data_IF_113190853777
#
_entry.id   IF_113190853777
#
_cell.length_a   1.000
_cell.length_b   1.000
_cell.length_c   1.000
_cell.angle_alpha   90.00
_cell.angle_beta   90.00
_cell.angle_gamma   90.00
#
_symmetry.space_group_name_H-M   'P 1'
#
loop_
_entity.id
_entity.type
_entity.pdbx_description
1 polymer ?
#
# COMPACT_ATOMS: atom_id res chain seq x y z
N UNK A 1 -5.77 -6.82 21.44
CA UNK A 1 -4.27 -6.11 21.00
C UNK A 1 -3.73 -5.39 20.40
N UNK A 2 -4.10 -4.15 19.68
CA UNK A 2 -3.60 -3.48 18.76
C UNK A 2 -1.71 -3.61 18.57
N UNK A 3 -1.37 -3.40 17.24
CA UNK A 3 0.04 -3.61 16.87
C UNK A 3 0.45 -2.17 16.07
N UNK A 4 1.30 -1.16 17.05
CA UNK A 4 1.45 0.18 16.47
C UNK A 4 3.10 0.30 16.29
N UNK A 5 3.24 0.50 14.95
CA UNK A 5 5.02 1.38 14.94
C UNK A 5 4.62 1.50 13.48
N UNK A 6 6.36 2.19 13.28
CA UNK A 6 6.78 2.89 11.81
C UNK A 6 6.77 2.39 10.55
N UNK A 7 6.83 2.82 9.46
CA UNK A 7 7.61 2.53 8.06
C UNK A 7 9.16 2.68 8.65
N UNK A 8 10.12 1.81 9.25
CA UNK A 8 11.38 1.90 9.70
C UNK A 8 12.04 1.53 8.08
N UNK A 9 13.72 2.40 7.87
CA UNK A 9 14.71 1.84 7.62
C UNK A 9 14.95 0.58 7.50
N UNK A 10 14.95 -0.15 6.03
CA UNK A 10 15.88 -1.27 5.71
C UNK A 10 17.47 -1.34 5.40
N UNK A 11 17.79 0.21 5.68
CA UNK A 11 19.05 0.39 5.20
C UNK A 11 19.92 -0.39 5.81
N UNK A 12 20.93 -0.73 5.44
CA UNK A 12 22.10 -1.70 5.63
C UNK A 12 21.78 -3.03 6.01
N UNK A 13 20.61 -3.49 5.37
CA UNK A 13 20.12 -4.87 5.29
C UNK A 13 18.57 -5.17 6.20
N UNK A 14 17.82 -6.35 5.72
CA UNK A 14 16.13 -6.21 6.05
C UNK A 14 16.10 -6.34 8.01
N UNK A 15 17.37 -6.95 7.93
CA UNK A 15 16.58 -7.18 9.42
C UNK A 15 17.03 -6.33 10.47
N UNK A 16 17.80 -4.95 10.09
CA UNK A 16 17.80 -4.03 10.64
C UNK A 16 16.52 -2.96 10.75
N UNK A 17 15.27 -3.53 9.68
CA UNK A 17 14.12 -2.96 10.16
C UNK A 17 13.57 -3.43 11.31
N UNK A 18 13.30 -4.67 11.50
CA UNK A 18 13.17 -5.53 13.24
C UNK A 18 13.97 -4.41 13.96
N UNK A 19 15.06 -4.45 14.46
CA UNK A 19 15.80 -3.90 15.03
C UNK A 19 15.36 -2.61 15.28
N UNK A 20 15.35 -1.18 14.18
CA UNK A 20 14.89 -0.26 14.17
C UNK A 20 13.61 0.25 15.05
N UNK A 21 12.64 -1.05 14.78
CA UNK A 21 11.18 -0.62 15.32
C UNK A 21 11.37 -1.06 16.77
N UNK A 22 12.23 -2.24 17.19
CA UNK A 22 12.04 -2.72 18.61
C UNK A 22 12.89 -1.22 18.90
N UNK A 23 14.01 -0.33 18.53
CA UNK A 23 14.37 0.71 18.99
C UNK A 23 13.37 1.57 19.53
N UNK A 24 11.72 2.08 18.51
CA UNK A 24 11.24 2.58 19.14
C UNK A 24 10.08 1.98 19.76
N UNK A 25 10.29 0.80 20.59
CA UNK A 25 9.31 -0.01 21.55
C UNK A 25 8.04 -0.30 20.59
N UNK A 26 8.24 -0.66 19.13
CA UNK A 26 7.55 -0.64 18.13
C UNK A 26 6.65 -2.20 18.34
N UNK A 27 5.39 -2.77 18.28
CA UNK A 27 4.70 -3.62 17.93
C UNK A 27 3.82 -3.93 16.83
N UNK A 28 4.22 -3.04 15.66
CA UNK A 28 4.61 -3.21 14.36
C UNK A 28 5.05 -3.02 13.33
N UNK A 29 5.26 -2.97 12.34
CA UNK A 29 6.42 -2.38 10.93
C UNK A 29 6.79 -2.26 10.00
N UNK A 30 6.30 -1.28 9.06
CA UNK A 30 6.51 -1.50 7.48
C UNK A 30 8.04 -1.21 7.10
N UNK A 31 7.82 -1.47 5.73
CA UNK A 31 9.52 -1.57 5.36
C UNK A 31 9.48 -1.74 3.45
N UNK A 32 10.25 -1.04 3.01
CA UNK A 32 10.43 -2.18 1.54
C UNK A 32 11.19 -3.21 1.58
N UNK A 33 10.77 -4.13 0.85
CA UNK A 33 11.81 -5.03 0.46
C UNK A 33 12.87 -5.12 -0.12
N UNK A 34 12.93 -4.13 -1.03
CA UNK A 34 14.01 -3.71 -2.03
C UNK A 34 14.17 -2.69 -2.32
N UNK A 35 15.14 -1.82 -3.29
CA UNK A 35 15.09 -0.30 -3.34
C UNK A 35 13.64 -0.17 -4.38
N UNK A 36 13.02 1.12 -4.01
CA UNK A 36 11.87 1.74 -4.26
C UNK A 36 12.13 2.47 -5.76
N UNK A 37 13.64 2.69 -6.11
CA UNK A 37 13.51 3.25 -7.53
C UNK A 37 14.77 2.20 -8.81
N UNK A 38 14.62 1.01 -8.15
CA UNK A 38 14.48 0.16 -9.22
C UNK A 38 13.75 -0.48 -9.59
N UNK A 39 13.86 -1.31 -10.56
CA UNK A 39 12.70 -2.19 -11.23
C UNK A 39 12.78 -3.94 -11.06
N UNK A 40 14.50 -4.29 -10.70
CA UNK A 40 14.72 -5.11 -10.76
C UNK A 40 15.79 -5.33 -9.77
N UNK A 41 15.53 -6.13 -8.26
CA UNK A 41 16.28 -6.47 -7.36
C UNK A 41 17.34 -7.25 -7.73
N UNK A 42 18.28 -7.35 -6.84
CA UNK A 42 19.03 -9.13 -6.66
C UNK A 42 18.23 -10.01 -6.10
N UNK A 43 18.13 -11.05 -6.17
CA UNK A 43 17.45 -12.36 -5.51
C UNK A 43 17.86 -12.23 -4.09
N UNK A 44 17.13 -12.57 -2.85
CA UNK A 44 17.13 -12.36 -1.56
C UNK A 44 18.24 -13.81 -1.69
N UNK A 45 19.67 -13.38 -0.64
CA UNK A 45 19.95 -14.66 -0.13
C UNK A 45 19.87 -15.35 0.77
N UNK A 46 19.82 -16.50 1.28
CA UNK A 46 19.36 -17.49 2.53
C UNK A 46 19.98 -16.87 3.73
N UNK A 47 21.10 -16.35 3.81
CA UNK A 47 21.79 -15.41 4.31
C UNK A 47 20.84 -13.92 4.86
N UNK A 48 20.10 -13.21 3.89
CA UNK A 48 19.39 -12.12 4.15
C UNK A 48 18.26 -12.69 5.00
N UNK A 49 17.59 -14.10 4.15
CA UNK A 49 16.31 -13.88 4.78
C UNK A 49 16.50 -14.61 6.53
N UNK A 50 17.74 -15.68 6.76
CA UNK A 50 17.58 -15.67 8.08
C UNK A 50 17.88 -14.92 8.37
N UNK A 51 18.26 -13.97 8.61
CA UNK A 51 19.21 -12.56 9.40
C UNK A 51 17.82 -12.21 9.52
N UNK A 52 17.06 -11.90 8.26
CA UNK A 52 15.54 -10.78 8.84
C UNK A 52 14.39 -11.87 9.91
N UNK A 53 14.49 -13.11 9.63
CA UNK A 53 13.42 -13.88 10.37
C UNK A 53 13.92 -14.07 11.69
N UNK A 54 15.34 -14.54 11.75
CA UNK A 54 15.96 -14.39 13.71
C UNK A 54 15.65 -13.02 13.79
N UNK A 55 15.81 -11.66 13.35
CA UNK A 55 15.84 -10.66 13.61
C UNK A 55 13.83 -10.38 14.45
N UNK A 56 13.18 -10.98 13.14
CA UNK A 56 11.82 -11.05 14.08
C UNK A 56 11.20 -11.42 15.34
N UNK A 57 12.07 -12.83 15.21
CA UNK A 57 11.41 -14.08 16.39
C UNK A 57 12.48 -13.20 17.19
N UNK A 58 13.53 -12.65 17.38
CA UNK A 58 14.34 -11.94 18.76
C UNK A 58 13.48 -10.67 19.20
N UNK A 59 12.41 -9.72 18.48
CA UNK A 59 11.95 -9.07 18.55
C UNK A 59 10.54 -8.92 18.41
N UNK A 60 9.93 -10.22 18.60
CA UNK A 60 8.64 -11.00 18.33
C UNK A 60 7.38 -10.21 17.43
N UNK A 61 7.76 -10.03 16.55
CA UNK A 61 7.25 -9.44 15.02
C UNK A 61 7.00 -10.84 14.62
N UNK A 62 5.63 -11.05 14.20
CA UNK A 62 4.89 -12.16 13.41
C UNK A 62 4.72 -11.53 12.42
N UNK A 63 4.05 -12.18 11.27
CA UNK A 63 3.91 -11.71 9.94
C UNK A 63 2.23 -11.36 10.06
N UNK A 64 2.02 -10.92 11.00
CA UNK A 64 0.73 -10.04 11.21
C UNK A 64 0.86 -9.05 11.76
N UNK A 65 1.99 -8.46 11.98
CA UNK A 65 2.37 -7.96 12.39
C UNK A 65 3.81 -6.73 11.88
N UNK A 66 3.75 -7.03 10.57
CA UNK A 66 5.15 -6.49 9.56
C UNK A 66 4.12 -6.33 8.31
N UNK A 67 3.47 -4.71 7.88
CA UNK A 67 3.03 -4.20 6.74
C UNK A 67 3.84 -4.31 5.89
N UNK A 68 4.51 -4.73 4.77
CA UNK A 68 5.67 -4.11 3.32
C UNK A 68 5.18 -3.39 2.39
N UNK A 69 5.79 -2.29 2.23
CA UNK A 69 5.00 -1.46 0.75
C UNK A 69 5.97 -1.92 0.04
N UNK A 70 5.23 -2.01 -0.93
CA UNK A 70 5.80 -1.75 -2.77
C UNK A 70 6.60 -0.80 -2.98
N UNK A 71 7.14 -0.83 -4.49
CA UNK A 71 7.31 0.18 -5.03
C UNK A 71 6.64 1.30 -5.35
N UNK A 72 7.04 2.25 -5.49
CA UNK A 72 6.31 3.66 -6.12
C UNK A 72 6.73 3.57 -7.70
N UNK A 73 7.04 3.04 -8.34
CA UNK A 73 7.32 2.92 -9.76
C UNK A 73 6.21 1.72 -10.46
N UNK A 74 5.71 0.97 -9.48
CA UNK A 74 4.66 -0.59 -10.21
C UNK A 74 3.04 1.12 -10.55
N UNK A 75 2.81 0.54 -11.37
CA UNK A 75 1.43 1.07 -11.67
C UNK A 75 0.25 -0.29 -12.21
N UNK A 76 -0.19 -0.90 -11.27
CA UNK A 76 -1.14 -2.37 -11.50
C UNK A 76 -2.35 -1.83 -12.89
N UNK A 77 -2.55 0.26 -12.86
CA UNK A 77 -3.74 0.08 -14.00
C UNK A 77 -2.97 0.82 -15.30
N UNK A 78 -1.37 0.55 -15.41
CA UNK A 78 -1.01 1.19 -16.70
C UNK A 78 -1.78 1.32 -17.37
N UNK A 79 -1.73 2.23 -18.72
CA UNK A 79 -2.84 2.26 -19.84
C UNK A 79 -2.01 1.40 -20.96
N UNK A 80 -0.65 1.89 -20.82
CA UNK A 80 0.51 1.18 -22.21
C UNK A 80 0.63 -0.50 -21.95
N UNK A 81 0.28 -1.38 -22.49
CA UNK A 81 0.51 -2.64 -21.98
C UNK A 81 1.93 -3.05 -21.72
N UNK A 82 3.02 -2.60 -22.10
CA UNK A 82 4.58 -2.62 -21.47
C UNK A 82 4.73 -2.76 -20.15
N UNK A 83 4.00 -1.35 -19.91
CA UNK A 83 4.65 -0.54 -19.04
C UNK A 83 3.33 -1.36 -18.10
N UNK A 84 2.14 -1.95 -18.14
CA UNK A 84 1.48 -2.64 -16.92
C UNK A 84 2.48 -4.26 -16.88
N UNK A 85 3.17 -4.98 -18.11
CA UNK A 85 3.94 -6.32 -17.90
C UNK A 85 4.98 -5.83 -17.21
N UNK A 86 5.60 -4.66 -17.40
CA UNK A 86 6.50 -4.40 -16.30
C UNK A 86 6.59 -4.08 -14.87
N UNK A 87 4.93 -3.64 -14.70
CA UNK A 87 4.65 -3.67 -13.11
C UNK A 87 3.98 -4.63 -12.77
N UNK A 88 3.15 -5.67 -13.29
CA UNK A 88 3.07 -7.12 -13.09
C UNK A 88 4.06 -7.68 -12.34
N UNK A 89 5.40 -8.08 -13.87
CA UNK A 89 6.54 -8.87 -13.03
C UNK A 89 7.21 -7.85 -11.88
N UNK A 90 7.16 -7.18 -11.69
CA UNK A 90 7.71 -6.31 -10.20
C UNK A 90 6.79 -6.74 -9.46
N UNK A 91 5.62 -6.42 -9.19
CA UNK A 91 4.77 -6.70 -8.40
C UNK A 91 4.61 -8.29 -7.68
N UNK A 92 4.85 -9.29 -8.76
CA UNK A 92 5.22 -10.71 -8.45
C UNK A 92 6.72 -10.38 -7.66
N UNK A 93 7.52 -9.90 -7.92
CA UNK A 93 8.90 -10.20 -7.63
C UNK A 93 8.51 -9.96 -6.04
N UNK A 94 7.71 -8.39 -5.44
CA UNK A 94 7.81 -8.00 -4.14
C UNK A 94 6.61 -9.27 -3.49
N UNK A 95 6.04 -9.84 -4.15
CA UNK A 95 4.69 -10.71 -3.43
C UNK A 95 5.73 -11.55 -3.10
N UNK A 96 6.75 -12.28 -4.27
CA UNK A 96 7.51 -13.81 -3.93
C UNK A 96 8.60 -13.37 -2.54
N UNK A 97 8.84 -12.40 -2.45
CA UNK A 97 9.73 -12.05 -1.57
C UNK A 97 9.13 -11.93 -0.24
N UNK A 98 7.98 -11.39 -0.04
CA UNK A 98 6.98 -11.57 0.87
C UNK A 98 7.00 -12.60 1.78
N UNK A 99 6.77 -13.61 0.66
CA UNK A 99 6.53 -15.14 0.60
C UNK A 99 7.93 -15.73 1.58
N UNK A 100 9.50 -15.39 0.73
CA UNK A 100 10.51 -15.59 0.83
C UNK A 100 10.88 -15.36 2.44
N UNK A 101 10.42 -14.02 2.90
CA UNK A 101 10.56 -13.38 3.97
C UNK A 101 9.74 -14.15 5.09
N UNK A 102 8.80 -14.88 5.02
CA UNK A 102 7.82 -15.26 5.73
C UNK A 102 6.54 -13.91 6.21
N UNK A 103 6.63 -12.99 5.18
CA UNK A 103 5.37 -11.65 5.22
C UNK A 103 4.38 -12.55 4.87
N UNK A 104 3.29 -11.91 5.44
CA UNK A 104 1.88 -12.66 4.72
C UNK A 104 1.17 -11.22 4.40
N UNK A 105 1.64 -9.99 4.37
CA UNK A 105 0.75 -9.17 3.64
C UNK A 105 1.53 -7.82 2.47
N UNK A 106 1.38 -7.50 1.32
CA UNK A 106 2.02 -6.58 0.75
C UNK A 106 0.48 -5.29 0.42
N UNK A 107 1.62 -4.50 1.06
CA UNK A 107 0.88 -2.88 0.84
C UNK A 107 1.06 -2.12 -0.74
N UNK A 108 0.16 -1.59 -1.55
CA UNK A 108 0.61 -1.00 -1.98
C UNK A 108 -0.64 0.15 -2.90
N UNK A 109 -0.03 0.94 -3.53
CA UNK A 109 -1.41 2.08 -4.04
C UNK A 109 -1.63 1.16 -5.51
N UNK A 110 -3.13 1.38 -5.99
CA UNK A 110 -4.17 0.68 -6.47
C UNK A 110 -3.07 0.96 -8.11
N UNK A 111 -3.14 2.25 -8.68
CA UNK A 111 -2.62 2.56 -10.12
C UNK A 111 -3.09 4.02 -10.06
N UNK A 112 -2.55 4.30 -11.69
CA UNK A 112 -3.26 5.55 -12.46
C UNK A 112 -3.29 5.05 -13.58
N UNK A 113 -4.87 5.85 -14.15
CA UNK A 113 -5.19 5.55 -15.12
C UNK A 113 -4.10 6.70 -16.99
N UNK A 114 -4.02 7.49 -16.22
CA UNK A 114 -2.55 8.56 -16.84
C UNK A 114 -3.77 9.38 -18.44
N UNK A 115 -4.80 9.40 -17.36
CA UNK A 115 -5.79 9.94 -18.70
C UNK A 115 -5.89 9.26 -19.99
N UNK A 116 -5.71 8.51 -20.07
CA UNK A 116 -5.63 7.26 -21.51
C UNK A 116 -6.69 6.71 -21.67
N UNK A 117 -6.97 6.07 -20.42
CA UNK A 117 -8.38 5.03 -20.09
C UNK A 117 -9.53 5.28 -19.19
N UNK A 118 -10.47 4.70 -19.28
CA UNK A 118 -11.65 5.52 -17.99
C UNK A 118 -10.85 4.89 -16.99
N UNK A 119 -11.34 5.28 -15.69
CA UNK A 119 -11.49 5.04 -14.43
C UNK A 119 -11.30 2.98 -14.45
N UNK A 120 -12.93 3.03 -14.99
CA UNK A 120 -13.54 1.53 -14.69
C UNK A 120 -11.95 0.75 -15.85
N UNK A 121 -11.63 0.64 -16.78
CA UNK A 121 -10.76 0.18 -17.43
C UNK A 121 -9.40 0.07 -16.49
N UNK A 122 -9.31 0.91 -15.67
CA UNK A 122 -7.87 1.32 -14.83
C UNK A 122 -8.31 0.27 -13.42
N UNK A 123 -9.51 0.22 -12.94
CA UNK A 123 -9.58 -0.26 -11.73
C UNK A 123 -9.65 -2.17 -12.70
N UNK A 124 -10.59 -2.20 -13.53
CA UNK A 124 -10.02 -3.61 -14.07
C UNK A 124 -8.87 -4.15 -14.39
N UNK A 125 -7.64 -3.33 -14.74
CA UNK A 125 -6.35 -3.82 -15.17
C UNK A 125 -5.82 -3.94 -13.51
N UNK A 126 -5.95 -3.35 -12.41
CA UNK A 126 -5.63 -3.41 -11.26
C UNK A 126 -6.37 -4.94 -10.80
N UNK A 127 -7.58 -4.88 -10.70
CA UNK A 127 -8.00 -6.36 -10.10
C UNK A 127 -6.94 -7.71 -10.94
N UNK A 128 -7.35 -7.51 -11.96
CA UNK A 128 -6.89 -8.54 -13.24
C UNK A 128 -5.25 -8.75 -12.88
N UNK A 129 -4.36 -7.57 -12.66
CA UNK A 129 -2.87 -7.76 -12.21
C UNK A 129 -2.87 -8.14 -11.14
N UNK A 130 -3.68 -8.58 -10.19
CA UNK A 130 -3.48 -8.65 -8.72
C UNK A 130 -4.51 -10.24 -8.84
N UNK A 131 -5.09 -10.99 -9.77
CA UNK A 131 -5.09 -12.14 -9.93
C UNK A 131 -4.27 -12.86 -10.60
N UNK A 132 -3.33 -12.45 -11.49
CA UNK A 132 -2.43 -12.50 -11.94
C UNK A 132 -1.00 -13.37 -10.64
N UNK A 133 -0.79 -11.98 -10.04
CA UNK A 133 0.03 -11.94 -8.62
C UNK A 133 -0.11 -13.42 -7.99
N UNK A 134 -1.67 -13.54 -7.49
CA UNK A 134 -2.16 -14.22 -6.60
C UNK A 134 -1.94 -15.88 -7.14
N UNK A 135 -1.90 -15.98 -8.67
CA UNK A 135 -1.87 -17.02 -9.34
C UNK A 135 -0.81 -17.87 -9.17
N UNK A 136 0.25 -16.89 -8.88
CA UNK A 136 1.98 -17.06 -9.12
C UNK A 136 2.44 -17.17 -7.75
N UNK A 137 1.77 -16.99 -6.53
CA UNK A 137 2.21 -16.56 -5.51
C UNK A 137 1.50 -17.12 -4.16
N UNK A 138 1.86 -17.75 -3.13
CA UNK A 138 1.04 -18.47 -1.97
C UNK A 138 1.22 -17.47 -0.24
N UNK A 139 0.37 -17.89 -0.15
CA UNK A 139 0.12 -17.13 1.71
C UNK A 139 0.25 -15.88 1.59
N UNK A 140 0.70 -14.68 0.75
CA UNK A 140 0.49 -13.78 0.97
C UNK A 140 -0.63 -12.46 0.11
N UNK A 141 -0.97 -12.18 1.04
CA UNK A 141 -2.63 -11.41 0.64
C UNK A 141 -1.96 -9.70 -0.26
N UNK A 142 -2.63 -9.43 -1.04
CA UNK A 142 -2.55 -8.39 -1.95
C UNK A 142 -3.49 -6.81 -0.90
N UNK A 143 -2.61 -6.05 -0.46
CA UNK A 143 -3.26 -4.81 0.48
C UNK A 143 -3.68 -3.58 0.16
N UNK A 144 -4.72 -3.30 -0.34
CA UNK A 144 -5.04 -2.00 -1.74
C UNK A 144 -5.51 -1.12 -0.36
N UNK A 145 -3.97 0.21 -0.45
CA UNK A 145 -4.17 1.63 -0.01
C UNK A 145 -5.01 2.13 -0.67
N UNK A 146 -5.59 3.08 0.55
CA UNK A 146 -6.63 4.05 -0.44
C UNK A 146 -5.40 5.11 -0.61
N UNK A 147 -5.58 6.09 -1.56
CA UNK A 147 -4.87 7.63 -2.44
C UNK A 147 -5.80 8.51 -2.05
N UNK A 148 -4.46 9.87 -1.94
CA UNK A 148 -5.12 11.10 -2.18
C UNK A 148 -5.93 11.35 -2.88
N UNK A 149 -5.58 10.98 -4.03
CA UNK A 149 -6.35 10.72 -5.30
C UNK A 149 -5.82 12.27 -6.25
N UNK A 150 -4.05 12.31 -5.99
CA UNK A 150 -3.79 13.55 -6.80
C UNK A 150 -3.78 12.90 -8.76
N UNK A 151 -3.69 13.68 -9.68
CA UNK A 151 -3.32 13.63 -10.77
C UNK A 151 -4.54 12.20 -11.17
N UNK A 152 -4.12 11.40 -12.10
CA UNK A 152 -5.00 10.18 -12.22
C UNK A 152 -4.60 9.09 -11.20
N UNK A 153 -4.18 9.06 -9.91
CA UNK A 153 -4.42 7.91 -9.21
C UNK A 153 -5.75 7.77 -8.83
N UNK A 154 -6.53 6.39 -8.69
CA UNK A 154 -7.10 5.83 -8.51
C UNK A 154 -7.13 4.98 -6.64
N UNK A 155 -8.54 4.48 -6.45
CA UNK A 155 -8.12 4.71 -4.86
C UNK A 155 -8.29 5.48 -4.24
N UNK A 156 -8.65 6.71 -4.40
CA UNK A 156 -9.34 7.81 -3.29
C UNK A 156 -10.57 7.46 -2.73
N UNK A 157 -11.36 6.79 -3.69
CA UNK A 157 -13.17 6.30 -2.87
C UNK A 157 -13.00 4.83 -2.65
N UNK A 158 -13.48 4.64 -1.23
CA UNK A 158 -14.06 3.60 -1.14
C UNK A 158 -14.34 2.65 -2.75
N UNK A 159 -15.34 2.98 -3.38
CA UNK A 159 -16.11 1.81 -4.10
C UNK A 159 -15.04 1.83 -5.38
N UNK A 160 -13.71 2.34 -5.17
CA UNK A 160 -12.61 1.99 -6.19
C UNK A 160 -12.03 0.88 -6.19
N UNK A 161 -11.86 0.63 -4.36
CA UNK A 161 -11.55 0.06 -3.91
C UNK A 161 -12.78 -1.52 -3.49
N UNK A 162 -13.22 -1.15 -3.26
CA UNK A 162 -14.68 -2.01 -3.50
C UNK A 162 -14.77 -2.60 -5.41
N UNK A 163 -14.90 -1.97 -5.88
CA UNK A 163 -14.49 -2.47 -7.59
C UNK A 163 -13.34 -3.16 -7.90
N UNK A 164 -12.17 -3.07 -7.43
CA UNK A 164 -10.83 -3.51 -7.72
C UNK A 164 -11.44 -5.19 -6.78
N UNK A 165 -11.63 -5.48 -5.40
CA UNK A 165 -11.90 -6.58 -4.77
C UNK A 165 -13.15 -7.19 -5.69
N UNK A 166 -14.02 -6.70 -6.17
CA UNK A 166 -15.21 -7.45 -6.68
C UNK A 166 -14.57 -8.08 -8.20
N UNK A 167 -13.64 -7.12 -8.55
CA UNK A 167 -12.69 -8.42 -9.85
C UNK A 167 -11.61 -9.58 -9.18
N UNK A 168 -11.14 -9.56 -8.31
CA UNK A 168 -10.52 -10.59 -7.56
C UNK A 168 -11.41 -11.61 -7.31
N UNK A 169 -10.48 -12.80 -7.56
CA UNK A 169 -10.69 -14.09 -7.98
C UNK A 169 -10.80 -14.65 -6.32
N UNK A 170 -9.75 -14.58 -5.73
CA UNK A 170 -9.26 -15.24 -4.44
C UNK A 170 -9.32 -14.03 -3.64
N UNK A 171 -10.60 -13.89 -3.02
CA UNK A 171 -10.92 -12.89 -2.18
C UNK A 171 -10.59 -12.98 -0.65
N UNK A 172 -9.91 -14.10 -0.69
CA UNK A 172 -9.20 -14.16 0.96
C UNK A 172 -7.82 -13.47 0.88
N UNK A 173 -7.37 -13.68 -0.25
CA UNK A 173 -5.84 -12.96 -0.42
C UNK A 173 -5.73 -11.64 -1.06
N UNK A 174 -7.01 -10.74 -0.98
CA UNK A 174 -7.16 -9.73 -0.85
C UNK A 174 -7.47 -8.33 0.28
N UNK A 175 -6.85 -7.49 0.56
CA UNK A 175 -7.71 -6.84 1.82
C UNK A 175 -7.24 -4.68 1.46
N UNK A 176 -7.55 -4.20 2.76
CA UNK A 176 -7.22 -2.73 2.51
C UNK A 176 -6.10 -2.27 3.63
N UNK A 177 -5.77 -1.46 2.84
CA UNK A 177 -5.19 0.15 4.01
C UNK A 177 -5.74 1.11 3.92
N UNK A 178 -5.93 1.88 5.37
CA UNK A 178 -6.69 2.53 5.31
C UNK A 178 -5.87 3.93 5.60
N UNK A 179 -5.03 4.70 4.93
CA UNK A 179 -4.34 5.59 5.22
C UNK A 179 -5.40 7.24 5.46
N UNK A 180 -4.98 7.72 6.76
CA UNK A 180 -6.16 8.63 7.33
C UNK A 180 -5.64 9.63 6.58
N UNK A 181 -4.45 9.97 6.13
CA UNK A 181 -4.15 11.57 5.25
C UNK A 181 -4.45 11.51 4.10
N UNK A 182 -4.60 10.51 3.42
CA UNK A 182 -4.97 10.33 2.06
C UNK A 182 -6.74 10.17 2.22
N UNK A 183 -7.12 10.00 3.26
CA UNK A 183 -8.51 9.49 3.31
C UNK A 183 -8.63 10.86 3.48
N UNK A 184 -8.29 11.86 4.58
CA UNK A 184 -8.75 13.42 4.20
C UNK A 184 -8.06 13.88 3.47
N UNK A 185 -7.15 13.86 2.37
CA UNK A 185 -6.90 14.83 1.67
C UNK A 185 -7.95 14.34 -0.12
N UNK A 186 -8.51 13.55 0.21
CA UNK A 186 -9.14 12.61 -0.70
C UNK A 186 -11.06 13.04 -0.05
N UNK A 187 -11.40 14.28 0.88
CA UNK A 187 -12.66 14.47 1.45
C UNK A 187 -13.25 13.48 2.46
N UNK A 188 -12.51 12.67 3.35
CA UNK A 188 -13.04 12.00 3.94
C UNK A 188 -12.28 12.19 5.37
N UNK A 189 -13.62 13.51 6.15
CA UNK A 189 -13.42 13.90 7.40
C UNK A 189 -13.22 13.38 8.54
N UNK A 190 -11.81 13.47 9.33
CA UNK A 190 -11.72 12.62 10.65
C UNK A 190 -10.93 13.92 11.83
N UNK A 191 -11.66 14.79 11.70
CA UNK A 191 -11.11 15.88 12.61
C UNK A 191 -12.20 15.64 13.64
N UNK A 192 -13.31 14.90 13.79
CA UNK A 192 -14.21 14.81 14.99
C UNK A 192 -14.72 13.46 14.98
N UNK A 193 -14.86 13.08 16.30
CA UNK A 193 -15.80 11.56 16.61
C UNK A 193 -16.90 11.07 15.48
N UNK A 194 -17.49 12.11 15.01
CA UNK A 194 -18.68 12.00 14.37
C UNK A 194 -18.37 12.06 13.19
N UNK A 195 -17.50 12.64 12.54
CA UNK A 195 -17.18 12.37 11.45
C UNK A 195 -15.92 11.12 11.12
N UNK A 196 -15.27 10.86 12.01
CA UNK A 196 -14.79 9.52 11.53
C UNK A 196 -15.59 8.77 12.05
N UNK A 197 -16.64 8.41 12.69
CA UNK A 197 -17.84 7.36 12.46
C UNK A 197 -18.57 7.25 11.19
N UNK A 198 -18.58 8.86 10.68
CA UNK A 198 -19.23 8.56 8.99
C UNK A 198 -18.89 8.07 8.29
N UNK A 199 -17.23 8.37 8.51
CA UNK A 199 -16.07 8.24 7.00
C UNK A 199 -16.34 6.49 7.95
N UNK A 200 -16.13 5.78 8.89
CA UNK A 200 -15.99 4.86 8.56
C UNK A 200 -17.22 4.11 8.60
N UNK A 201 -18.07 4.57 8.73
CA UNK A 201 -19.52 3.51 8.30
C UNK A 201 -19.62 3.47 6.79
N UNK A 202 -19.70 4.62 6.32
CA UNK A 202 -18.97 4.64 4.75
C UNK A 202 -18.35 3.15 4.00
N UNK A 203 -17.10 3.47 4.94
CA UNK A 203 -15.78 2.14 4.48
C UNK A 203 -16.81 0.75 5.09
N UNK A 204 -17.33 0.92 6.34
CA UNK A 204 -17.92 -0.42 6.48
C UNK A 204 -19.07 -0.97 5.51
N UNK A 205 -20.09 0.03 4.97
CA UNK A 205 -21.01 -0.24 3.86
C UNK A 205 -20.64 -0.42 2.56
N UNK A 206 -19.55 0.16 2.19
CA UNK A 206 -19.04 0.07 0.45
C UNK A 206 -18.29 -1.04 0.64
N UNK A 207 -16.72 -0.74 1.48
CA UNK A 207 -16.04 -2.02 1.06
C UNK A 207 -16.37 -3.17 2.49
N UNK A 208 -16.44 -2.86 3.57
CA UNK A 208 -16.58 -3.68 5.00
C UNK A 208 -15.49 -4.21 5.61
N UNK A 209 -15.54 -3.96 6.58
CA UNK A 209 -14.40 -4.38 7.62
C UNK A 209 -13.62 -5.51 7.74
N UNK A 210 -14.32 -6.07 6.96
CA UNK A 210 -13.58 -7.70 6.69
C UNK A 210 -12.32 -7.88 5.78
N UNK A 211 -12.25 -6.90 5.19
CA UNK A 211 -11.04 -7.04 4.53
C UNK A 211 -10.24 -5.98 4.89
N UNK A 212 -10.06 -5.16 5.99
CA UNK A 212 -9.36 -4.19 6.83
C UNK A 212 -8.00 -5.38 7.26
N UNK A 213 -6.96 -4.79 7.27
CA UNK A 213 -5.76 -5.34 6.95
C UNK A 213 -4.71 -4.60 7.81
N UNK A 214 -5.06 -2.97 7.48
CA UNK A 214 -3.75 -2.23 8.00
C UNK A 214 -4.86 -1.29 7.88
N UNK A 215 -3.72 -0.22 9.04
CA UNK A 215 -4.12 1.88 8.13
C UNK A 215 -2.73 2.13 8.92
N UNK A 216 -2.41 3.49 7.53
CA UNK A 216 -1.67 4.23 7.95
C UNK A 216 -2.01 5.61 8.88
N UNK A 217 -1.22 5.44 10.08
CA UNK A 217 -1.51 6.66 10.70
C UNK A 217 -1.33 7.89 10.57
N UNK A 218 -1.74 8.54 9.44
CA UNK A 218 -0.88 10.19 9.20
C UNK A 218 -1.50 10.99 9.08
N UNK A 219 -0.95 12.28 9.97
CA UNK A 219 -1.59 13.60 10.21
C UNK A 219 -1.52 14.23 8.40
N UNK A 220 -2.03 15.37 7.90
CA UNK A 220 -2.11 16.06 6.87
C UNK A 220 -1.29 17.12 7.04
N UNK A 221 -0.95 17.53 6.01
CA UNK A 221 -0.08 19.17 6.09
C UNK A 221 -1.03 19.87 5.00
N UNK A 222 -2.30 19.58 4.35
CA UNK A 222 -3.45 19.84 3.49
C UNK A 222 -4.44 19.89 3.80
N UNK A 223 -5.25 20.91 3.40
CA UNK A 223 -7.10 21.33 3.88
C UNK A 223 -7.34 19.53 3.14
N UNK A 224 -8.80 19.53 3.84
CA UNK A 224 -9.91 18.58 3.83
C UNK A 224 -9.95 19.12 1.68
N UNK A 225 -9.97 17.57 1.05
CA UNK A 225 -10.18 17.66 -0.14
C UNK A 225 -9.64 18.36 -0.79
N UNK A 226 -8.60 18.91 -0.68
CA UNK A 226 -7.30 19.63 -1.51
C UNK A 226 -7.01 18.82 -2.36
N UNK A 227 -6.76 17.44 -2.46
CA UNK A 227 -6.47 17.26 -4.27
C UNK A 227 -7.55 16.62 -4.66
N UNK A 228 -8.92 17.03 -4.29
CA UNK A 228 -9.88 17.09 -5.23
C UNK A 228 -10.28 18.29 -5.91
N UNK A 229 -9.55 19.69 -5.52
CA UNK A 229 -9.36 20.71 -5.82
C UNK A 229 -7.81 21.02 -7.34
N UNK A 230 -7.42 20.14 -7.79
CA UNK A 230 -6.10 20.43 -9.02
C UNK A 230 -7.17 19.75 -10.44
N UNK A 231 -8.11 20.77 -10.25
CA UNK A 231 -8.85 20.30 -11.71
C UNK A 231 -8.59 22.27 -12.62
N UNK A 232 -7.52 22.19 -13.39
CA UNK A 232 -7.59 23.40 -14.10
C UNK A 232 -6.02 23.81 -13.48
N UNK A 233 -4.91 23.31 -14.62
CA UNK A 233 -3.93 23.63 -14.38
C UNK A 233 -2.87 23.12 -15.27
N UNK A 234 -3.00 23.10 -17.12
CA UNK A 234 -2.37 23.14 -17.54
C UNK A 234 -1.28 21.93 -17.75
N UNK A 235 -0.89 21.25 -18.65
CA UNK A 235 0.43 20.38 -19.71
C UNK A 235 1.43 21.61 -18.88
N UNK A 236 2.20 21.04 -17.65
CA UNK A 236 3.80 20.86 -17.83
C UNK A 236 4.21 20.60 -16.34
N UNK A 237 4.11 19.09 -15.99
CA UNK A 237 4.15 18.47 -14.62
C UNK A 237 5.25 16.88 -15.00
N UNK A 238 5.78 16.98 -15.38
CA UNK A 238 6.63 15.44 -15.36
C UNK A 238 7.71 15.22 -14.45
N UNK A 239 7.56 16.23 -13.83
CA UNK A 239 8.25 16.21 -12.22
C UNK A 239 7.75 16.20 -11.21
N UNK A 240 6.46 15.46 -10.86
CA UNK A 240 5.62 15.94 -9.99
C UNK A 240 5.29 14.20 -9.30
N UNK A 241 5.70 13.61 -10.12
CA UNK A 241 5.12 11.95 -9.83
C UNK A 241 6.29 11.53 -8.45
N UNK A 242 7.17 12.17 -8.12
CA UNK A 242 7.89 11.80 -7.02
C UNK A 242 7.50 12.10 -5.44
N UNK A 243 6.62 13.19 -5.53
CA UNK A 243 6.43 13.68 -3.94
C UNK A 243 5.01 12.83 -3.29
N UNK A 244 4.57 11.66 -3.73
CA UNK A 244 3.62 10.99 -2.56
C UNK A 244 3.90 11.53 -0.91
N UNK A 245 4.90 12.02 -0.80
CA UNK A 245 5.72 11.62 0.31
C UNK A 245 5.22 13.02 1.20
N UNK A 246 5.03 14.26 0.56
CA UNK A 246 5.04 15.81 0.55
C UNK A 246 3.87 16.29 0.97
N UNK A 247 2.32 15.17 1.30
CA UNK A 247 1.37 15.94 2.25
C UNK A 247 1.32 15.05 3.92
N UNK A 248 2.03 14.48 4.29
CA UNK A 248 1.64 13.42 5.23
C UNK A 248 2.86 13.80 6.40
N UNK A 249 2.84 13.78 7.43
CA UNK A 249 3.73 14.52 8.39
C UNK A 249 4.51 13.19 9.20
N UNK A 250 4.13 11.98 8.80
CA UNK A 250 4.70 11.05 10.08
C UNK A 250 3.93 9.29 9.96
N UNK A 251 4.32 8.39 9.25
CA UNK A 251 3.96 6.99 8.96
C UNK A 251 3.72 6.37 9.71
N UNK A 252 2.75 5.84 10.95
CA UNK A 252 2.62 4.94 11.49
C UNK A 252 2.18 3.81 11.48
N UNK A 253 2.50 2.60 10.84
CA UNK A 253 2.04 1.90 10.57
C UNK A 253 0.94 0.80 12.04
N UNK A 254 -0.23 0.56 11.38
CA UNK A 254 -0.71 -0.75 12.24
C UNK A 254 -0.93 -1.61 11.13
N UNK A 255 -1.14 -3.14 11.89
CA UNK A 255 -1.60 -4.30 11.17
C UNK A 255 -2.65 -4.61 11.75
N UNK A 256 -3.77 -5.65 11.64
CA UNK A 256 -5.16 -5.21 12.36
C UNK A 256 -5.37 -6.78 11.71
N UNK A 257 -5.35 -8.03 12.67
CA UNK A 257 -6.17 -9.38 12.82
C UNK A 257 -7.49 -9.44 11.96
#
# INVERSE_FOLDING_TARGET
>A
MKYIGAHVSAAGGLANAAIRAAEIDATAFALFTKNQRQWRAAPLTTQTIDEFKAACEKYHYTSAQILPHDSYLINLGHPVTEALEKSRDAFIDEMQRCEQLGLSLLNFHPGSHLMQISEEDCLARIAESINIALDKTQGVTAVIENTAGQGSNLGFKFEHLAAIIDGVEDKSRVGVCIDTCHAFAAGYDLRTPAECEKTFADFARIVGFKYLRGMHLNDAKVPLAAALTAIIASVKAISVMMRSAGSCKTTVSTAFR
#
